data_IF_458171070756
#
_entry.id   IF_458171070756
#
_cell.length_a   1.000
_cell.length_b   1.000
_cell.length_c   1.000
_cell.angle_alpha   90.00
_cell.angle_beta   90.00
_cell.angle_gamma   90.00
#
_symmetry.space_group_name_H-M   'P 1'
#
loop_
_entity.id
_entity.type
_entity.pdbx_description
1 polymer ?
#
# COMPACT_ATOMS: atom_id res chain seq x y z
N UNK A 1 2.92 -1.92 -1.17
CA UNK A 1 3.16 -0.74 -1.49
C UNK A 1 4.42 -0.27 -2.19
N UNK A 2 5.06 -0.30 -3.20
CA UNK A 2 6.30 0.00 -3.61
C UNK A 2 6.76 1.86 -3.33
N UNK A 3 5.14 2.55 -2.75
CA UNK A 3 5.48 3.92 -2.71
C UNK A 3 5.71 4.26 -0.88
N UNK A 4 4.55 3.86 -0.12
CA UNK A 4 4.73 4.18 0.99
C UNK A 4 4.66 2.57 1.68
N UNK A 5 5.25 1.79 1.11
CA UNK A 5 6.05 0.42 1.85
C UNK A 5 4.76 -0.38 2.40
N UNK A 6 3.71 -0.19 2.33
CA UNK A 6 2.85 -0.78 3.43
C UNK A 6 2.30 -2.38 2.70
N UNK A 7 2.39 -3.53 3.34
CA UNK A 7 2.14 -4.77 2.70
C UNK A 7 0.76 -5.27 2.10
N UNK A 8 0.19 -6.08 1.78
CA UNK A 8 -0.67 -6.40 1.35
C UNK A 8 -1.80 -7.06 2.98
N UNK A 9 -1.43 -6.89 3.66
CA UNK A 9 -2.11 -7.61 4.81
C UNK A 9 -2.87 -5.77 5.72
N UNK A 10 -1.88 -5.04 5.23
CA UNK A 10 -2.29 -2.97 5.50
C UNK A 10 -2.90 -2.75 4.84
N UNK A 11 -3.58 -3.34 3.63
CA UNK A 11 -4.36 -2.49 2.65
C UNK A 11 -5.50 -3.22 2.40
N UNK A 12 -6.30 -3.01 1.70
CA UNK A 12 -8.13 -3.67 1.54
C UNK A 12 -7.50 -4.83 -0.11
N UNK A 13 -6.82 -3.89 -0.84
CA UNK A 13 -6.41 -4.17 -2.23
C UNK A 13 -5.18 -3.44 -2.45
N UNK A 14 -4.38 -4.45 -2.96
CA UNK A 14 -2.90 -3.93 -4.03
C UNK A 14 -3.79 -3.66 -5.36
N UNK A 15 -3.06 -2.15 -5.62
CA UNK A 15 -3.73 -1.64 -7.59
C UNK A 15 -2.21 -1.58 -8.13
N UNK A 16 -2.93 -1.68 -9.48
CA UNK A 16 -1.62 -1.25 -10.29
C UNK A 16 -0.93 0.11 -10.07
N UNK A 17 0.45 0.38 -10.65
CA UNK A 17 0.87 1.42 -10.31
C UNK A 17 2.36 1.61 -11.51
N UNK A 18 2.96 2.29 -11.89
CA UNK A 18 3.84 2.24 -12.81
C UNK A 18 4.85 1.11 -12.97
N UNK A 19 5.28 0.44 -12.08
CA UNK A 19 5.70 -0.43 -12.60
C UNK A 19 5.30 -1.96 -12.95
N UNK A 20 3.83 -1.79 -12.34
CA UNK A 20 3.10 -2.96 -13.18
C UNK A 20 1.95 -2.97 -12.29
N UNK A 21 0.77 -4.35 -12.40
CA UNK A 21 -0.18 -5.18 -11.21
C UNK A 21 0.37 -5.16 -9.75
N UNK A 22 -0.48 -4.48 -9.01
CA UNK A 22 -0.16 -5.23 -7.37
C UNK A 22 0.97 -3.79 -6.73
N UNK A 23 1.27 -2.96 -7.20
CA UNK A 23 2.55 -2.16 -6.95
C UNK A 23 2.10 -1.10 -5.64
N UNK A 24 1.06 -0.67 -6.00
CA UNK A 24 0.42 0.19 -4.83
C UNK A 24 -0.36 -0.21 -3.97
N UNK A 25 -0.42 0.03 -3.12
CA UNK A 25 -1.93 -0.29 -1.90
C UNK A 25 -3.15 0.49 -2.93
N UNK A 26 -4.39 0.24 -1.92
CA UNK A 26 -5.34 0.96 -2.24
C UNK A 26 -5.11 2.26 -2.22
N UNK A 27 -4.85 3.22 -1.32
CA UNK A 27 -4.76 4.72 -1.22
C UNK A 27 -3.84 5.40 -2.84
N UNK A 28 -2.51 4.89 -2.50
CA UNK A 28 -1.79 5.35 -4.01
C UNK A 28 -1.96 5.03 -4.79
N UNK A 29 -2.75 3.84 -5.18
CA UNK A 29 -3.37 3.06 -6.47
C UNK A 29 -4.51 3.86 -7.11
N UNK A 30 -5.13 4.31 -6.04
CA UNK A 30 -6.31 5.23 -6.87
C UNK A 30 -5.55 6.93 -7.01
N UNK A 31 -4.57 7.29 -5.95
CA UNK A 31 -3.89 8.77 -6.31
C UNK A 31 -3.52 8.79 -7.87
N UNK A 32 -2.51 7.17 -8.07
CA UNK A 32 -2.10 7.25 -9.56
C UNK A 32 -2.74 7.19 -10.74
N UNK A 33 -4.36 6.44 -10.18
CA UNK A 33 -5.11 6.24 -11.25
C UNK A 33 -5.93 7.21 -11.73
N UNK A 34 -5.74 7.88 -10.76
CA UNK A 34 -6.71 9.69 -11.10
C UNK A 34 -5.89 10.69 -11.58
N UNK A 35 -4.91 10.53 -11.13
CA UNK A 35 -3.57 11.80 -11.49
C UNK A 35 -2.50 11.55 -12.18
N UNK A 36 -2.00 9.94 -12.61
CA UNK A 36 -0.85 9.76 -13.14
C UNK A 36 0.20 9.90 -12.73
N UNK A 37 0.83 10.61 -11.43
CA UNK A 37 1.29 11.06 -11.06
C UNK A 37 1.20 10.55 -8.87
N UNK A 38 2.37 10.33 -8.58
CA UNK A 38 2.84 9.95 -7.22
C UNK A 38 3.18 11.43 -6.30
N UNK A 39 3.05 11.85 -5.48
CA UNK A 39 3.93 12.91 -4.53
C UNK A 39 4.88 11.97 -3.93
N UNK A 40 6.28 12.49 -4.15
CA UNK A 40 7.67 11.91 -3.48
C UNK A 40 7.55 11.81 -2.14
N UNK A 41 7.58 10.67 -1.50
CA UNK A 41 7.09 9.84 0.30
C UNK A 41 8.45 10.04 0.72
N UNK A 42 9.75 10.26 -0.54
CA UNK A 42 10.87 9.69 0.67
C UNK A 42 11.55 11.25 1.58
N UNK A 43 10.50 12.74 1.57
CA UNK A 43 10.90 13.24 2.34
C UNK A 43 9.95 13.28 4.06
N UNK A 44 9.00 12.42 4.00
CA UNK A 44 8.62 12.60 5.50
C UNK A 44 8.21 10.86 5.68
N UNK A 45 8.85 9.77 6.22
CA UNK A 45 8.43 8.98 6.46
C UNK A 45 7.40 8.57 7.40
N UNK A 46 6.29 9.50 7.87
CA UNK A 46 5.79 9.84 9.21
C UNK A 46 4.56 9.41 9.28
N UNK A 47 4.28 8.05 9.77
CA UNK A 47 3.19 7.24 10.28
C UNK A 47 2.71 6.29 8.49
N UNK A 48 2.95 5.53 8.35
CA UNK A 48 1.89 4.47 7.47
C UNK A 48 2.37 2.72 7.74
N UNK A 49 2.19 2.15 9.17
CA UNK A 49 2.70 0.77 9.04
C UNK A 49 2.63 0.82 10.82
N UNK A 50 1.61 0.71 11.54
CA UNK A 50 1.33 0.40 12.49
C UNK A 50 0.79 -0.85 12.54
N UNK A 51 1.52 -2.01 12.32
CA UNK A 51 0.60 -3.35 13.02
C UNK A 51 -0.36 -3.45 12.92
N UNK A 52 -1.20 -4.45 11.92
CA UNK A 52 -1.88 -5.83 11.95
C UNK A 52 -1.19 -6.63 11.80
N UNK A 53 -1.34 -7.48 13.15
CA UNK A 53 -0.75 -8.91 13.39
C UNK A 53 -2.39 -9.48 13.40
N UNK A 54 -2.51 -10.21 11.91
CA UNK A 54 -3.55 -11.06 11.94
C UNK A 54 -2.81 -11.85 12.22
N UNK A 55 -3.25 -12.98 13.50
CA UNK A 55 -2.95 -13.98 13.87
C UNK A 55 -3.51 -15.32 12.82
N UNK A 56 -3.10 -15.77 12.43
CA UNK A 56 -3.55 -17.30 11.97
C UNK A 56 -4.25 -17.82 12.91
N UNK A 57 -5.72 -18.23 11.94
CA UNK A 57 -6.65 -19.23 12.73
C UNK A 57 -6.51 -19.98 13.84
N UNK A 58 -6.84 -20.41 14.81
CA UNK A 58 -6.92 -21.27 15.38
C UNK A 58 -7.84 -22.05 15.23
N UNK A 59 -7.45 -23.14 14.78
CA UNK A 59 -8.48 -24.55 14.50
C UNK A 59 -9.24 -24.36 16.36
N UNK A 60 -10.70 -24.65 15.71
CA UNK A 60 -11.56 -25.88 16.33
C UNK A 60 -13.14 -26.03 14.80
#
# INVERSE_FOLDING_TARGET
CLHCAIGEGSTPMMRRGPSGPRTLCNACGLVWANKGVLRDLSKNPTILGSQDQSQSSHEQ
#
